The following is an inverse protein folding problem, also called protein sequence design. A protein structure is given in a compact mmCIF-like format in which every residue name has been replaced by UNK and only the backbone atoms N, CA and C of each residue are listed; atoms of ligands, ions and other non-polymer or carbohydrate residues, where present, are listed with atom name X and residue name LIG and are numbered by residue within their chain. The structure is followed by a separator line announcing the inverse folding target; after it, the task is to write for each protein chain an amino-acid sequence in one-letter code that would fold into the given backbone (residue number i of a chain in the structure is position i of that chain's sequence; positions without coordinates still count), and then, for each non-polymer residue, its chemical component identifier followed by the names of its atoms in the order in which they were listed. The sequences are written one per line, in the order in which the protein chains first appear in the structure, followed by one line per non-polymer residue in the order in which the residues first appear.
data_IF_404541538389
#
_entry.id   IF_404541538389
#
_cell.length_a   1.000
_cell.length_b   1.000
_cell.length_c   1.000
_cell.angle_alpha   90.00
_cell.angle_beta   90.00
_cell.angle_gamma   90.00
#
_symmetry.space_group_name_H-M   'P 1'
#
loop_
_entity.id
_entity.type
_entity.pdbx_description
1 polymer ?
#
# COMPACT_ATOMS: atom_id res chain seq x y z
N UNK A 1 7.34 -0.58 17.83
CA UNK A 1 8.89 -0.75 18.64
C UNK A 1 9.17 0.80 18.21
N UNK A 2 9.65 1.45 19.61
CA UNK A 2 9.81 3.24 19.73
C UNK A 2 10.91 3.03 18.19
N UNK A 3 11.24 4.24 17.73
CA UNK A 3 12.35 4.33 16.56
C UNK A 3 14.07 4.19 17.58
N UNK A 4 14.63 3.77 17.47
CA UNK A 4 15.98 3.87 18.15
C UNK A 4 16.94 5.36 17.81
N UNK A 5 17.79 5.62 18.56
CA UNK A 5 18.10 7.00 18.56
C UNK A 5 18.61 6.95 17.57
N UNK A 6 19.40 6.40 16.76
CA UNK A 6 19.86 6.58 15.43
C UNK A 6 19.00 7.00 14.63
N UNK A 7 17.70 6.49 14.52
CA UNK A 7 16.34 6.46 13.56
C UNK A 7 15.91 7.73 13.94
N UNK A 8 15.88 8.36 15.22
CA UNK A 8 15.07 9.77 15.40
C UNK A 8 16.41 10.53 15.16
N UNK A 9 17.44 10.62 15.56
CA UNK A 9 18.67 11.56 14.52
C UNK A 9 18.55 11.44 13.08
N UNK A 10 18.35 10.21 12.29
CA UNK A 10 17.99 10.68 11.70
C UNK A 10 16.41 11.24 10.83
N UNK A 11 15.63 11.44 11.63
CA UNK A 11 14.36 12.15 11.23
C UNK A 11 14.99 13.45 11.81
N UNK A 12 15.48 14.06 12.16
CA UNK A 12 15.71 15.29 13.01
C UNK A 12 16.94 15.79 11.47
N UNK A 13 16.78 17.23 11.89
CA UNK A 13 18.09 17.93 10.78
C UNK A 13 18.55 17.53 9.51
N UNK A 14 17.88 17.02 9.09
CA UNK A 14 18.20 16.74 7.56
C UNK A 14 17.67 18.03 6.51
N UNK A 15 17.44 19.00 6.76
CA UNK A 15 17.08 19.52 5.78
C UNK A 15 15.91 19.47 4.84
N UNK A 16 15.52 18.86 4.71
CA UNK A 16 14.08 18.73 4.25
C UNK A 16 12.93 18.73 5.25
N UNK A 17 11.55 19.39 4.17
CA UNK A 17 10.29 19.01 4.52
C UNK A 17 9.70 18.39 3.42
N UNK A 18 8.72 17.34 4.02
CA UNK A 18 8.21 16.14 3.94
C UNK A 18 6.30 16.27 3.92
N UNK A 19 6.22 17.21 5.04
CA UNK A 19 4.82 17.71 5.14
C UNK A 19 3.75 17.68 4.25
N UNK A 20 3.75 18.08 3.24
CA UNK A 20 2.84 17.92 2.00
C UNK A 20 2.46 16.50 1.28
N UNK A 21 3.23 15.30 1.84
CA UNK A 21 3.67 14.19 1.21
C UNK A 21 2.21 13.25 1.81
N UNK A 22 1.76 12.46 0.91
CA UNK A 22 0.76 11.35 1.66
C UNK A 22 1.34 9.76 1.10
N UNK A 23 1.52 8.99 1.86
CA UNK A 23 1.96 7.55 1.50
C UNK A 23 0.88 7.01 2.05
N UNK A 24 0.33 5.73 1.49
CA UNK A 24 -0.45 4.92 1.33
C UNK A 24 0.08 3.35 1.71
N UNK A 25 0.03 2.41 2.62
CA UNK A 25 0.56 1.47 2.74
C UNK A 25 -1.20 0.29 3.11
N UNK A 26 -0.51 -0.62 1.65
CA UNK A 26 -1.28 -1.49 1.71
C UNK A 26 -0.78 -2.90 1.76
N UNK A 27 -1.50 -3.24 3.17
CA UNK A 27 -0.80 -4.86 4.21
C UNK A 27 -2.04 -5.76 2.91
N UNK A 28 -1.27 -6.40 2.34
CA UNK A 28 -2.29 -8.08 1.47
C UNK A 28 -1.54 -9.32 2.51
N UNK A 29 -1.50 -9.14 3.42
CA UNK A 29 -1.42 -10.29 4.36
C UNK A 29 -3.22 -11.28 4.10
N UNK A 30 -2.82 -12.53 4.40
CA UNK A 30 -4.10 -13.42 4.36
C UNK A 30 -5.45 -13.10 5.28
N UNK A 31 -4.75 -13.08 6.59
CA UNK A 31 -5.66 -13.03 7.40
C UNK A 31 -5.93 -11.25 7.76
N UNK A 32 -7.63 -11.28 7.81
CA UNK A 32 -8.40 -9.89 8.39
C UNK A 32 -7.50 -9.38 9.96
N UNK A 33 -7.85 -8.25 10.30
CA UNK A 33 -7.64 -7.97 11.93
C UNK A 33 -8.57 -8.79 12.91
N UNK A 34 -9.89 -9.20 12.27
CA UNK A 34 -10.07 -10.37 13.10
C UNK A 34 -10.12 -11.35 13.35
N UNK A 35 -9.21 -11.95 12.63
CA UNK A 35 -8.51 -13.22 12.22
C UNK A 35 -7.10 -13.21 13.37
N UNK A 36 -6.24 -12.08 13.22
CA UNK A 36 -5.16 -11.92 13.96
C UNK A 36 -3.94 -10.87 13.63
N UNK A 37 -3.15 -11.23 14.09
CA UNK A 37 -1.70 -9.94 14.10
C UNK A 37 -1.25 -10.89 12.22
N UNK A 38 -0.38 -9.41 11.78
CA UNK A 38 0.43 -9.88 10.33
C UNK A 38 1.86 -9.39 10.91
N UNK A 39 2.75 -10.39 10.47
CA UNK A 39 4.09 -9.93 10.42
C UNK A 39 4.66 -9.13 9.63
N UNK A 40 4.17 -8.93 8.35
CA UNK A 40 4.15 -7.70 7.68
C UNK A 40 3.63 -6.64 7.61
N UNK A 41 2.65 -6.33 8.97
CA UNK A 41 1.79 -5.11 9.35
C UNK A 41 3.24 -5.02 10.17
N UNK A 42 3.42 -5.61 11.25
CA UNK A 42 4.86 -5.14 12.38
C UNK A 42 5.50 -4.74 11.43
N UNK A 43 6.46 -5.26 10.69
CA UNK A 43 7.64 -4.69 9.90
C UNK A 43 6.71 -3.21 9.33
N UNK A 44 6.02 -3.10 8.54
CA UNK A 44 5.58 -1.65 7.65
C UNK A 44 5.42 -1.18 8.89
N UNK A 45 5.18 -1.28 10.19
CA UNK A 45 4.88 -0.33 10.91
C UNK A 45 5.75 0.71 11.24
N UNK A 46 7.27 0.35 11.16
CA UNK A 46 8.61 0.22 11.86
C UNK A 46 8.98 1.44 10.67
N UNK A 47 8.61 1.66 8.90
CA UNK A 47 8.40 2.34 7.89
C UNK A 47 7.22 3.73 7.88
N UNK A 48 6.04 3.02 8.77
CA UNK A 48 5.48 4.29 8.73
C UNK A 48 5.59 4.87 10.10
N UNK A 49 6.34 4.56 10.74
CA UNK A 49 6.69 5.56 11.71
C UNK A 49 8.03 6.75 11.70
N UNK A 50 8.37 6.09 10.92
CA UNK A 50 9.66 7.01 10.31
C UNK A 50 9.03 7.93 9.28
N UNK A 51 8.17 7.62 8.44
CA UNK A 51 7.29 8.61 7.22
C UNK A 51 7.07 9.55 8.01
N UNK A 52 5.99 9.24 9.59
CA UNK A 52 5.00 9.69 10.19
C UNK A 52 6.00 11.24 11.44
N UNK A 53 7.59 10.55 11.49
CA UNK A 53 8.48 11.42 12.46
C UNK A 53 8.75 12.23 11.47
N UNK A 54 8.62 12.06 9.83
CA UNK A 54 9.14 12.95 8.88
C UNK A 54 8.46 14.28 8.58
N UNK A 55 7.11 13.96 9.51
CA UNK A 55 5.91 15.13 9.25
C UNK A 55 5.08 14.44 7.61
N UNK A 56 5.11 13.01 7.41
CA UNK A 56 4.60 12.84 6.22
C UNK A 56 2.71 11.87 6.62
N UNK A 57 2.24 12.38 5.99
CA UNK A 57 1.27 11.59 6.25
C UNK A 57 0.64 10.04 5.99
N UNK A 58 0.60 9.49 6.82
CA UNK A 58 0.19 7.62 6.75
C UNK A 58 -0.91 7.38 6.94
N UNK A 59 -1.54 6.92 5.73
CA UNK A 59 -2.58 5.62 5.87
C UNK A 59 -1.91 4.20 6.15
N UNK A 60 -3.33 3.74 5.95
CA UNK A 60 -3.14 2.16 6.34
C UNK A 60 -4.32 1.73 6.06
N UNK A 61 -4.12 0.40 4.84
CA UNK A 61 -5.23 -0.44 5.18
C UNK A 61 -4.95 -2.02 4.67
N UNK A 62 -6.02 -2.70 5.55
CA UNK A 62 -5.80 -4.03 5.25
C UNK A 62 -5.99 -4.90 4.28
N UNK A 63 -5.75 -5.52 3.53
CA UNK A 63 -6.39 -6.09 2.36
C UNK A 63 -7.65 -7.16 2.84
N UNK A 64 -7.27 -7.89 3.51
CA UNK A 64 -7.88 -8.94 3.86
C UNK A 64 -9.80 -8.41 4.64
N UNK A 65 -9.39 -7.12 5.30
CA UNK A 65 -10.74 -6.46 5.98
C UNK A 65 -11.96 -6.28 5.07
N UNK A 66 -11.49 -6.08 3.84
CA UNK A 66 -12.32 -5.60 2.47
C UNK A 66 -12.80 -6.86 1.56
N UNK A 67 -13.95 -6.00 0.83
CA UNK A 67 -13.86 -7.55 -0.51
C UNK A 67 -13.44 -6.21 -1.82
N UNK A 68 -12.37 -6.95 -2.22
CA UNK A 68 -11.64 -7.08 -3.13
C UNK A 68 -12.25 -7.83 -4.50
N UNK A 69 -13.29 -7.02 -5.59
CA UNK A 69 -12.98 -8.20 -6.23
C UNK A 69 -12.46 -8.69 -7.38
N UNK A 70 -11.92 -9.76 -7.87
CA UNK A 70 -10.69 -9.91 -8.74
C UNK A 70 -11.16 -9.64 -10.51
N UNK A 71 -10.20 -8.98 -10.88
CA UNK A 71 -10.18 -8.67 -12.33
C UNK A 71 -9.61 -7.02 -12.83
N UNK A 72 -9.38 -6.80 -13.77
CA UNK A 72 -8.75 -5.13 -14.43
C UNK A 72 -9.61 -4.15 -14.73
N UNK A 73 -11.04 -3.93 -14.11
CA UNK A 73 -11.76 -2.59 -14.29
C UNK A 73 -11.79 -1.95 -13.23
N UNK A 74 -11.65 -0.88 -13.28
CA UNK A 74 -11.73 0.25 -12.25
C UNK A 74 -12.98 0.46 -11.58
N UNK A 75 -13.67 -0.38 -11.56
CA UNK A 75 -15.23 -0.82 -10.70
C UNK A 75 -16.02 -2.30 -11.37
N UNK A 76 -15.33 -2.86 -10.30
CA UNK A 76 -16.34 -4.66 -10.94
C UNK A 76 -17.73 -4.87 -10.86
N UNK A 77 -18.47 -3.66 -10.03
CA UNK A 77 -19.65 -3.91 -10.03
C UNK A 77 -19.94 -3.76 -11.51
N UNK A 78 -19.70 -3.21 -12.40
CA UNK A 78 -20.12 -2.77 -13.20
C UNK A 78 -19.84 -4.08 -14.31
N UNK A 79 -18.71 -5.17 -13.85
CA UNK A 79 -18.70 -6.37 -14.23
C UNK A 79 -19.01 -6.95 -13.69
N UNK A 80 -20.53 -7.47 -13.21
CA UNK A 80 -20.60 -8.29 -12.26
C UNK A 80 -20.55 -9.05 -11.10
N UNK A 81 -19.15 -8.20 -10.65
CA UNK A 81 -19.38 -8.43 -9.28
C UNK A 81 -20.39 -7.79 -8.11
N UNK A 82 -20.76 -8.51 -7.29
CA UNK A 82 -21.61 -8.40 -6.33
C UNK A 82 -21.49 -7.29 -5.71
N UNK A 83 -20.37 -7.25 -5.06
CA UNK A 83 -19.62 -6.26 -4.02
C UNK A 83 -18.24 -6.02 -4.53
N UNK A 84 -17.46 -4.72 -4.30
CA UNK A 84 -16.35 -4.34 -4.62
C UNK A 84 -15.94 -2.91 -3.84
N UNK A 85 -15.30 -3.21 -3.11
CA UNK A 85 -14.60 -1.86 -1.96
C UNK A 85 -13.12 -1.04 -2.62
N UNK A 86 -13.10 -1.59 -4.01
CA UNK A 86 -11.60 -1.15 -4.62
C UNK A 86 -12.43 0.66 -4.79
N UNK A 87 -13.70 0.88 -5.61
CA UNK A 87 -13.63 2.02 -6.29
C UNK A 87 -13.99 3.14 -5.05
N UNK A 88 -14.35 2.39 -4.07
CA UNK A 88 -15.04 3.78 -2.80
C UNK A 88 -13.96 3.40 -1.98
N UNK A 89 -12.95 2.67 -1.44
CA UNK A 89 -11.82 2.56 -0.48
C UNK A 89 -10.86 2.74 -0.79
N UNK A 90 -10.27 1.81 -1.46
CA UNK A 90 -9.39 2.09 -1.91
C UNK A 90 -8.27 2.45 -3.32
N UNK A 91 -9.35 2.82 -4.44
CA UNK A 91 -9.10 4.13 -5.48
C UNK A 91 -8.63 5.69 -4.83
N UNK A 92 -9.69 6.22 -4.17
CA UNK A 92 -9.32 7.74 -3.76
C UNK A 92 -7.73 7.80 -3.22
N UNK A 93 -7.66 6.84 -2.28
CA UNK A 93 -6.66 6.58 -1.62
C UNK A 93 -5.43 6.43 -2.13
N UNK A 94 -5.08 5.54 -3.23
CA UNK A 94 -4.15 5.28 -3.55
C UNK A 94 -3.97 6.29 -4.80
N UNK A 95 -5.17 7.19 -5.92
CA UNK A 95 -4.96 8.48 -6.48
C UNK A 95 -4.25 9.56 -6.10
N UNK A 96 -4.79 9.92 -4.39
CA UNK A 96 -4.20 11.34 -3.89
C UNK A 96 -3.21 10.77 -3.04
N UNK A 97 -2.16 9.50 -2.92
CA UNK A 97 -1.47 9.05 -2.44
C UNK A 97 0.12 9.60 -3.29
N UNK A 98 0.98 10.12 -2.84
CA UNK A 98 2.31 10.51 -3.12
C UNK A 98 3.51 9.06 -3.09
N UNK A 99 3.33 8.37 -2.52
CA UNK A 99 3.89 7.42 -1.77
C UNK A 99 2.96 6.03 -1.87
N UNK A 100 2.83 4.91 -2.44
CA UNK A 100 2.49 3.54 -2.41
C UNK A 100 3.25 2.54 -2.08
N UNK A 101 3.28 1.94 -0.65
CA UNK A 101 3.88 0.73 -0.26
C UNK A 101 3.25 -0.52 0.02
N UNK A 102 3.32 -1.56 -0.83
CA UNK A 102 2.59 -2.62 -0.82
C UNK A 102 3.34 -3.36 0.04
N UNK A 103 2.64 -4.44 1.06
CA UNK A 103 3.12 -4.75 1.86
C UNK A 103 2.35 -6.68 1.52
N UNK A 104 3.34 -7.32 1.49
CA UNK A 104 2.76 -8.85 0.64
C UNK A 104 3.80 -10.02 1.86
N UNK A 105 2.95 -10.65 2.78
CA UNK A 105 3.72 -11.95 2.80
C UNK A 105 4.19 -12.86 1.60
N UNK A 106 5.12 -13.61 1.63
CA UNK A 106 5.79 -14.30 0.64
C UNK A 106 5.67 -16.09 1.05
N UNK A 107 5.52 -16.39 0.33
CA UNK A 107 5.43 -18.23 -0.31
C UNK A 107 5.89 -18.68 -1.07
N UNK A 108 6.31 -19.72 -1.01
CA UNK A 108 6.95 -20.29 -2.37
C UNK A 108 7.65 -19.40 -3.38
N UNK A 109 7.92 -18.13 -3.24
CA UNK A 109 8.72 -17.30 -3.93
C UNK A 109 7.44 -16.45 -4.60
N UNK A 110 6.17 -16.33 -4.09
CA UNK A 110 4.86 -15.92 -4.61
C UNK A 110 4.24 -14.50 -3.57
N UNK A 111 4.07 -13.50 -4.08
CA UNK A 111 3.34 -12.78 -3.51
C UNK A 111 1.86 -13.49 -2.73
N UNK A 112 1.21 -13.00 -1.34
CA UNK A 112 -0.15 -13.42 -1.62
C UNK A 112 -1.19 -13.24 -2.62
N UNK A 113 -2.39 -14.04 -2.62
CA UNK A 113 -2.87 -13.39 -3.69
C UNK A 113 -3.71 -12.70 -3.54
N UNK A 114 -3.74 -11.73 -2.49
CA UNK A 114 -4.81 -10.67 -2.36
C UNK A 114 -3.77 -10.08 -3.03
N UNK A 115 -2.42 -9.79 -2.60
CA UNK A 115 -1.27 -8.59 -3.29
C UNK A 115 -1.52 -9.02 -4.81
N UNK A 116 -1.79 -9.98 -5.73
CA UNK A 116 -2.08 -10.04 -6.87
C UNK A 116 -3.50 -9.49 -7.57
N UNK A 117 -4.64 -9.57 -6.87
CA UNK A 117 -5.71 -9.14 -6.95
C UNK A 117 -5.30 -7.01 -6.64
N UNK A 118 -4.56 -6.82 -5.54
CA UNK A 118 -4.18 -5.51 -5.75
C UNK A 118 -3.75 -5.12 -7.13
N UNK A 119 -2.45 -5.94 -7.57
CA UNK A 119 -1.79 -5.56 -8.94
C UNK A 119 -2.67 -5.44 -9.92
N UNK A 120 -3.77 -6.13 -10.23
CA UNK A 120 -4.42 -6.40 -11.25
C UNK A 120 -5.35 -5.05 -11.38
N UNK A 121 -6.16 -5.05 -10.09
CA UNK A 121 -6.64 -3.77 -9.91
C UNK A 121 -6.21 -2.19 -10.06
N UNK A 122 -4.49 -2.22 -9.40
CA UNK A 122 -3.61 -0.50 -10.26
C UNK A 122 -3.62 -0.73 -11.68
N UNK A 123 -3.63 -2.08 -12.17
CA UNK A 123 -3.33 -1.86 -13.35
C UNK A 123 -4.82 -1.47 -14.45
N UNK A 124 -5.92 -1.87 -13.66
CA UNK A 124 -7.19 -1.30 -14.34
C UNK A 124 -7.45 0.25 -14.55
N UNK A 125 -6.34 0.98 -13.94
CA UNK A 125 -6.28 2.35 -14.29
C UNK A 125 -5.52 2.30 -14.71
N UNK A 126 -4.22 1.36 -15.99
CA UNK A 126 -2.96 2.28 -16.25
C UNK A 126 -3.06 2.79 -17.62
N UNK A 127 -4.36 3.02 -18.54
CA UNK A 127 -5.08 3.39 -19.38
C UNK A 127 -5.32 5.20 -19.09
N UNK A 128 -5.68 5.64 -17.67
CA UNK A 128 -5.85 6.99 -17.25
C UNK A 128 -5.02 7.90 -17.29
N UNK A 129 -5.30 8.77 -17.93
CA UNK A 129 -4.13 10.04 -17.87
C UNK A 129 -4.38 11.16 -16.76
N UNK A 130 -3.89 12.06 -16.06
CA UNK A 130 -3.65 12.89 -15.49
C UNK A 130 -3.64 14.51 -16.38
N UNK A 131 -4.08 15.72 -15.83
CA UNK A 131 -4.42 16.41 -16.52
C UNK A 131 -3.28 17.51 -17.35
N UNK A 132 -2.21 16.46 -16.86
CA UNK A 132 -0.94 16.88 -18.10
C UNK A 132 -0.97 15.90 -19.14
N UNK A 133 -2.09 15.21 -19.62
CA UNK A 133 -1.79 14.14 -20.71
C UNK A 133 -0.89 12.49 -20.21
N UNK A 134 -0.15 12.62 -19.01
CA UNK A 134 0.85 11.75 -18.58
C UNK A 134 -0.47 10.89 -18.02
N UNK A 135 0.39 8.99 -17.71
CA UNK A 135 -0.30 7.76 -17.34
C UNK A 135 -0.76 8.79 -15.55
N UNK A 136 -1.66 7.99 -15.39
CA UNK A 136 -2.61 8.55 -14.02
C UNK A 136 -1.43 8.39 -12.27
N UNK A 137 -0.41 7.27 -12.83
CA UNK A 137 0.90 7.22 -11.27
C UNK A 137 2.07 7.78 -11.94
N UNK A 138 1.92 8.66 -12.78
CA UNK A 138 3.05 9.96 -13.24
C UNK A 138 3.11 10.78 -12.01
N UNK A 139 5.08 10.68 -11.73
CA UNK A 139 5.53 11.29 -10.49
C UNK A 139 5.07 10.80 -9.08
N UNK A 140 4.62 9.89 -9.19
CA UNK A 140 4.44 8.91 -7.77
C UNK A 140 5.73 7.93 -7.42
N UNK A 141 5.73 8.12 -6.17
CA UNK A 141 6.31 6.90 -5.75
C UNK A 141 6.43 5.21 -5.62
N UNK A 142 6.58 4.65 -5.48
CA UNK A 142 6.51 2.84 -5.34
C UNK A 142 7.31 2.41 -4.47
N UNK A 143 6.81 1.74 -3.22
CA UNK A 143 7.50 0.47 -2.61
C UNK A 143 7.01 -0.82 -2.25
N UNK A 144 7.89 -1.51 -1.26
CA UNK A 144 7.30 -2.88 -1.30
C UNK A 144 8.08 -3.56 0.03
N UNK A 145 7.48 -3.77 1.13
CA UNK A 145 7.84 -4.53 2.21
C UNK A 145 7.73 -5.86 1.79
N UNK A 146 8.31 -6.93 2.30
CA UNK A 146 7.87 -8.55 1.87
C UNK A 146 8.59 -8.85 3.14
N UNK A 147 7.73 -10.04 3.27
CA UNK A 147 7.81 -11.13 5.04
C UNK A 147 7.62 -12.54 4.21
N UNK A 148 8.75 -13.27 4.42
CA UNK A 148 8.61 -14.41 4.20
C UNK A 148 9.37 -15.01 5.49
N UNK A 149 9.27 -16.66 5.79
CA UNK A 149 10.18 -17.50 6.76
C UNK A 149 11.52 -17.72 6.45
N UNK A 150 11.26 -18.46 5.30
CA UNK A 150 12.72 -18.70 4.42
C UNK A 150 13.34 -18.55 3.24
N UNK A 151 12.25 -18.31 2.38
CA UNK A 151 12.89 -18.14 0.73
C UNK A 151 11.83 -16.92 0.34
N UNK A 152 12.68 -16.13 -0.55
CA UNK A 152 12.24 -15.52 -1.19
C UNK A 152 12.93 -13.81 -0.72
N UNK A 153 13.58 -14.19 0.12
CA UNK A 153 13.99 -12.72 0.95
C UNK A 153 15.52 -12.14 -0.35
#
# INVERSE_FOLDING_TARGET
MPLSEKQEALCENHGFDFSGLKALFINTTLKSAAQGESHTEALMKNSMEIMEKNGIVVDYLRAADHTLAFGVYPDMREHGAKHDDWPDIYWPKVRDADILVIGTPLWLGEESSICRVIIERLYAHSGQVNDKGQYVFYGRTGGCIITGNEDGV
#
